data_IF_963129801691
#
_entry.id   IF_963129801691
#
_cell.length_a   1.000
_cell.length_b   1.000
_cell.length_c   1.000
_cell.angle_alpha   90.00
_cell.angle_beta   90.00
_cell.angle_gamma   90.00
#
_symmetry.space_group_name_H-M   'P 1'
#
loop_
_entity.id
_entity.type
_entity.pdbx_description
1 polymer ?
#
# COMPACT_ATOMS: atom_id res chain seq x y z
N UNK A 1 -36.63 -23.72 -8.43
CA UNK A 1 -35.84 -24.28 -9.88
C UNK A 1 -34.77 -24.19 -9.88
N UNK A 2 -33.91 -25.61 -9.19
CA UNK A 2 -32.89 -25.62 -9.07
C UNK A 2 -31.72 -25.64 -10.46
N UNK A 3 -30.89 -24.99 -10.96
CA UNK A 3 -30.09 -24.78 -11.95
C UNK A 3 -29.10 -25.04 -11.66
N UNK A 4 -28.89 -26.68 -11.87
CA UNK A 4 -27.67 -27.86 -11.85
C UNK A 4 -26.99 -26.89 -12.83
N UNK A 5 -25.59 -26.37 -12.14
CA UNK A 5 -24.48 -25.76 -13.09
C UNK A 5 -23.34 -26.49 -13.50
N UNK A 6 -23.84 -27.73 -14.92
CA UNK A 6 -22.56 -28.37 -15.05
C UNK A 6 -21.28 -27.77 -15.16
N UNK A 7 -20.33 -28.75 -14.51
CA UNK A 7 -19.37 -28.36 -15.00
C UNK A 7 -18.19 -27.84 -16.05
N UNK A 8 -18.38 -26.80 -16.36
CA UNK A 8 -17.78 -26.57 -18.02
C UNK A 8 -16.40 -26.79 -18.19
N UNK A 9 -16.31 -27.67 -19.70
CA UNK A 9 -15.00 -28.49 -19.84
C UNK A 9 -13.93 -27.25 -20.36
N UNK A 10 -13.38 -26.94 -19.38
CA UNK A 10 -11.75 -25.35 -20.30
C UNK A 10 -11.25 -26.58 -21.33
N UNK A 11 -11.35 -26.44 -22.83
CA UNK A 11 -10.15 -26.18 -23.89
C UNK A 11 -9.46 -25.45 -24.47
N UNK A 12 -8.78 -24.92 -24.46
CA UNK A 12 -7.45 -24.47 -25.23
C UNK A 12 -8.50 -23.92 -26.52
N UNK A 13 -8.80 -22.31 -27.01
CA UNK A 13 -9.47 -21.93 -27.76
C UNK A 13 -10.82 -21.37 -27.30
N UNK A 14 -11.32 -22.28 -26.45
CA UNK A 14 -12.69 -21.74 -25.68
C UNK A 14 -12.20 -21.45 -24.53
N UNK A 15 -12.87 -19.85 -24.58
CA UNK A 15 -12.54 -18.77 -23.23
C UNK A 15 -13.98 -18.84 -22.73
N UNK A 16 -13.98 -18.62 -21.30
CA UNK A 16 -15.56 -18.45 -20.39
C UNK A 16 -15.89 -17.11 -21.41
N UNK A 17 -17.38 -17.27 -21.39
CA UNK A 17 -17.98 -15.98 -21.40
C UNK A 17 -17.88 -14.94 -20.60
N UNK A 18 -17.66 -13.92 -20.86
CA UNK A 18 -17.83 -12.61 -19.89
C UNK A 18 -18.46 -11.50 -20.43
N UNK A 19 -19.01 -10.73 -19.25
CA UNK A 19 -18.92 -10.78 -17.70
C UNK A 19 -20.25 -12.43 -17.62
N UNK A 20 -19.61 -12.72 -16.75
CA UNK A 20 -20.12 -13.81 -15.97
C UNK A 20 -20.79 -13.27 -15.01
N UNK A 21 -22.36 -13.82 -14.79
CA UNK A 21 -23.51 -13.08 -13.87
C UNK A 21 -23.26 -13.04 -12.35
N UNK A 22 -23.14 -12.03 -11.64
CA UNK A 22 -23.24 -11.94 -10.00
C UNK A 22 -23.35 -13.13 -9.38
N UNK A 23 -22.55 -13.93 -8.62
CA UNK A 23 -22.78 -15.18 -7.55
C UNK A 23 -23.18 -14.87 -6.28
N UNK A 24 -24.32 -15.88 -5.72
CA UNK A 24 -24.73 -15.77 -4.10
C UNK A 24 -23.67 -15.98 -3.48
N UNK A 25 -22.88 -16.69 -3.67
CA UNK A 25 -21.84 -17.02 -1.93
C UNK A 25 -20.54 -17.53 -3.19
N UNK A 26 -19.40 -17.51 -1.34
CA UNK A 26 -18.07 -18.15 -2.04
C UNK A 26 -17.86 -19.84 -2.93
N UNK A 27 -19.19 -20.05 -2.46
CA UNK A 27 -19.44 -21.74 -2.81
C UNK A 27 -19.59 -21.86 -4.03
N UNK A 28 -20.41 -21.27 -4.39
CA UNK A 28 -20.62 -20.98 -6.08
C UNK A 28 -20.08 -20.30 -7.09
N UNK A 29 -19.11 -19.26 -6.31
CA UNK A 29 -17.89 -18.69 -7.33
C UNK A 29 -16.77 -20.27 -7.32
N UNK A 30 -16.37 -20.77 -5.93
CA UNK A 30 -15.46 -21.86 -6.09
C UNK A 30 -16.18 -23.00 -7.11
N UNK A 31 -17.31 -23.49 -7.35
CA UNK A 31 -17.89 -24.29 -7.97
C UNK A 31 -17.42 -23.98 -9.29
N UNK A 32 -17.79 -22.35 -10.02
CA UNK A 32 -17.50 -21.97 -11.32
C UNK A 32 -16.43 -21.98 -11.71
N UNK A 33 -15.37 -21.91 -10.56
CA UNK A 33 -13.53 -21.78 -11.34
C UNK A 33 -13.14 -23.12 -10.96
N UNK A 34 -13.89 -24.57 -10.72
CA UNK A 34 -14.09 -25.86 -11.29
C UNK A 34 -13.32 -25.97 -12.47
N UNK A 35 -12.32 -26.97 -12.94
CA UNK A 35 -11.88 -27.35 -14.33
C UNK A 35 -11.72 -28.66 -14.35
N UNK A 36 -12.15 -29.58 -15.31
CA UNK A 36 -12.55 -30.51 -15.43
C UNK A 36 -11.28 -31.31 -16.03
N UNK A 37 -10.29 -32.05 -15.39
CA UNK A 37 -8.78 -31.95 -16.18
C UNK A 37 -8.73 -33.63 -17.29
N UNK A 38 -10.29 -34.18 -17.15
CA UNK A 38 -10.46 -35.06 -18.33
C UNK A 38 -10.24 -34.84 -19.61
N UNK A 39 -9.51 -35.20 -20.47
CA UNK A 39 -9.31 -34.97 -21.86
C UNK A 39 -8.47 -34.12 -21.96
N UNK A 40 -7.65 -33.92 -20.89
CA UNK A 40 -6.30 -32.56 -21.20
C UNK A 40 -5.16 -32.84 -21.79
N UNK A 41 -4.75 -34.26 -22.28
CA UNK A 41 -4.15 -34.99 -22.90
C UNK A 41 -3.87 -34.58 -24.34
N UNK A 42 -5.14 -34.09 -24.57
CA UNK A 42 -5.72 -33.94 -26.35
C UNK A 42 -4.65 -32.62 -26.70
N UNK A 43 -4.61 -31.59 -25.81
CA UNK A 43 -3.79 -30.30 -26.14
C UNK A 43 -2.20 -30.78 -25.78
N UNK A 44 -1.33 -29.57 -26.55
CA UNK A 44 0.00 -29.25 -25.46
C UNK A 44 0.14 -28.57 -24.56
N UNK A 45 1.25 -28.77 -23.64
CA UNK A 45 1.64 -28.02 -22.58
C UNK A 45 1.41 -26.55 -23.04
N UNK A 46 2.03 -26.60 -24.16
CA UNK A 46 1.87 -24.77 -24.33
C UNK A 46 0.66 -24.13 -24.31
N UNK A 47 -0.02 -25.01 -25.46
CA UNK A 47 -1.79 -24.50 -25.36
C UNK A 47 -2.36 -24.31 -23.77
N UNK A 48 -2.03 -25.01 -22.92
CA UNK A 48 -2.52 -25.08 -21.23
C UNK A 48 -1.60 -23.69 -20.69
N UNK A 49 -0.16 -23.66 -21.24
CA UNK A 49 0.47 -22.07 -20.40
C UNK A 49 -0.75 -20.89 -20.68
N UNK A 50 -0.55 -20.81 -22.61
CA UNK A 50 -1.57 -19.47 -23.06
C UNK A 50 -2.58 -19.34 -22.33
N UNK A 51 -3.50 -20.53 -21.98
CA UNK A 51 -4.72 -20.67 -21.22
C UNK A 51 -4.77 -20.11 -19.84
N UNK A 52 -3.78 -20.28 -19.19
CA UNK A 52 -3.16 -19.56 -17.81
C UNK A 52 -3.04 -18.42 -17.78
N UNK A 53 -1.96 -17.61 -18.79
CA UNK A 53 -1.71 -16.78 -19.21
C UNK A 53 -3.07 -15.24 -19.53
N UNK A 54 -3.65 -15.98 -19.80
CA UNK A 54 -5.26 -15.56 -20.46
C UNK A 54 -5.79 -15.30 -19.05
N UNK A 55 -6.04 -16.26 -18.41
CA UNK A 55 -7.05 -16.35 -17.58
C UNK A 55 -6.54 -15.44 -16.51
N UNK A 56 -5.11 -15.34 -16.30
CA UNK A 56 -4.57 -14.30 -15.35
C UNK A 56 -5.17 -12.77 -16.03
N UNK A 57 -4.19 -12.88 -17.20
CA UNK A 57 -4.76 -11.42 -17.90
C UNK A 57 -6.38 -10.91 -17.93
N UNK A 58 -7.53 -11.89 -18.02
CA UNK A 58 -8.77 -11.95 -17.18
C UNK A 58 -8.92 -11.23 -15.93
N UNK A 59 -8.40 -12.05 -15.21
CA UNK A 59 -8.56 -11.85 -13.59
C UNK A 59 -8.04 -10.21 -13.71
N UNK A 60 -6.70 -9.73 -14.11
CA UNK A 60 -6.24 -8.61 -13.82
C UNK A 60 -7.57 -7.34 -14.30
N UNK A 61 -7.95 -7.96 -15.51
CA UNK A 61 -9.35 -7.02 -16.46
C UNK A 61 -9.92 -6.83 -15.51
N UNK A 62 -10.64 -8.03 -14.94
CA UNK A 62 -11.90 -7.93 -13.95
C UNK A 62 -11.84 -7.17 -12.51
N UNK A 63 -10.40 -7.22 -11.97
CA UNK A 63 -9.69 -6.56 -10.87
C UNK A 63 -9.88 -4.97 -11.33
N UNK A 64 -9.74 -4.60 -12.24
CA UNK A 64 -9.51 -2.92 -12.62
C UNK A 64 -10.57 -2.48 -12.56
N UNK A 65 -12.12 -3.60 -12.94
CA UNK A 65 -13.08 -3.08 -12.88
C UNK A 65 -13.96 -3.68 -11.69
N UNK A 66 -13.13 -4.09 -10.30
CA UNK A 66 -13.98 -4.18 -9.57
C UNK A 66 -14.81 -4.95 -9.14
N UNK A 67 -14.77 -5.72 -10.43
CA UNK A 67 -15.48 -7.22 -10.53
C UNK A 67 -14.84 -8.66 -9.98
N UNK A 68 -14.69 -8.32 -8.74
CA UNK A 68 -14.32 -9.47 -7.76
C UNK A 68 -14.80 -10.60 -8.23
N UNK A 69 -15.88 -11.18 -8.31
CA UNK A 69 -16.64 -12.71 -9.09
C UNK A 69 -16.09 -13.30 -10.31
N UNK A 70 -15.70 -12.45 -10.94
CA UNK A 70 -15.09 -13.02 -12.19
C UNK A 70 -13.58 -12.77 -12.06
N UNK A 71 -13.28 -11.89 -11.38
CA UNK A 71 -11.21 -11.95 -10.60
C UNK A 71 -11.05 -13.28 -10.16
N UNK A 72 -11.82 -13.47 -9.13
CA UNK A 72 -11.59 -14.81 -8.13
C UNK A 72 -11.66 -16.02 -9.24
N UNK A 73 -13.00 -15.89 -9.97
CA UNK A 73 -12.94 -17.48 -10.87
C UNK A 73 -11.86 -17.42 -11.64
N UNK A 74 -11.36 -16.47 -12.72
CA UNK A 74 -10.61 -16.60 -12.98
C UNK A 74 -8.98 -17.45 -12.88
N UNK A 75 -8.82 -16.07 -11.44
CA UNK A 75 -7.65 -16.42 -10.44
C UNK A 75 -7.27 -18.30 -10.76
N UNK A 76 -8.83 -18.40 -9.48
CA UNK A 76 -8.61 -19.83 -9.66
C UNK A 76 -8.65 -20.69 -10.60
N UNK A 77 -9.46 -20.69 -11.73
CA UNK A 77 -9.01 -21.36 -12.58
C UNK A 77 -7.97 -21.33 -12.92
N UNK A 78 -7.03 -20.67 -13.30
CA UNK A 78 -5.43 -20.57 -13.83
C UNK A 78 -4.62 -21.37 -12.65
N UNK A 79 -4.75 -21.30 -11.43
CA UNK A 79 -4.23 -21.60 -10.67
C UNK A 79 -4.60 -23.40 -10.91
N UNK A 80 -5.70 -23.60 -11.16
CA UNK A 80 -5.98 -24.99 -11.04
C UNK A 80 -5.91 -25.60 -12.42
N UNK A 81 -5.23 -24.85 -13.24
CA UNK A 81 -4.80 -25.68 -14.63
C UNK A 81 -3.72 -25.59 -14.53
N UNK A 82 -2.46 -24.56 -13.47
CA UNK A 82 -1.39 -25.22 -13.40
C UNK A 82 -1.24 -26.16 -12.67
N UNK A 83 -1.96 -26.46 -11.70
CA UNK A 83 -1.81 -27.88 -10.64
C UNK A 83 -2.27 -29.32 -10.75
N UNK A 84 -3.37 -29.40 -11.82
CA UNK A 84 -4.43 -30.10 -12.32
C UNK A 84 -4.14 -30.44 -13.57
N UNK A 85 -3.99 -29.64 -14.65
CA UNK A 85 -3.56 -30.32 -15.73
C UNK A 85 -1.79 -30.22 -15.80
N UNK A 86 -0.92 -29.05 -16.53
CA UNK A 86 -0.13 -28.46 -16.62
C UNK A 86 0.96 -29.67 -16.08
N UNK A 87 0.81 -29.60 -14.49
CA UNK A 87 1.79 -30.60 -13.73
C UNK A 87 1.58 -31.79 -13.55
N UNK A 88 0.49 -32.49 -14.36
CA UNK A 88 -0.03 -34.12 -14.68
C UNK A 88 0.11 -34.62 -15.90
N UNK A 89 0.40 -33.15 -16.62
CA UNK A 89 0.66 -33.38 -18.14
C UNK A 89 1.57 -34.48 -18.62
N UNK A 90 1.57 -35.56 -19.49
CA UNK A 90 2.59 -36.24 -19.94
C UNK A 90 4.29 -35.88 -20.15
N UNK A 91 4.26 -34.75 -20.97
CA UNK A 91 5.06 -34.11 -21.39
C UNK A 91 5.16 -32.34 -20.77
N UNK A 92 4.76 -32.95 -19.30
CA UNK A 92 5.20 -31.74 -18.54
C UNK A 92 6.41 -30.64 -18.29
N UNK A 93 7.54 -32.02 -18.64
CA UNK A 93 8.90 -31.39 -18.78
C UNK A 93 9.20 -30.13 -20.05
N UNK A 94 8.36 -30.49 -20.95
CA UNK A 94 8.47 -28.97 -22.08
C UNK A 94 7.98 -27.61 -21.30
N UNK A 95 7.05 -28.34 -20.20
CA UNK A 95 6.65 -26.96 -19.25
C UNK A 95 7.80 -25.80 -18.55
N UNK A 96 8.32 -26.94 -18.03
CA UNK A 96 9.35 -26.32 -17.44
C UNK A 96 10.94 -25.72 -18.04
N UNK A 97 10.92 -25.80 -19.24
CA UNK A 97 11.92 -25.30 -20.20
C UNK A 97 10.91 -24.35 -20.76
N UNK A 98 9.81 -23.77 -21.03
CA UNK A 98 9.30 -22.81 -20.91
C UNK A 98 9.37 -21.86 -20.40
N UNK A 99 9.95 -20.37 -20.73
CA UNK A 99 10.33 -19.29 -20.17
C UNK A 99 8.70 -18.34 -19.84
N UNK A 100 7.87 -18.67 -20.47
CA UNK A 100 6.42 -18.01 -19.64
C UNK A 100 5.61 -19.44 -18.87
N UNK A 101 5.50 -20.07 -19.15
CA UNK A 101 5.62 -21.17 -17.64
C UNK A 101 6.44 -20.24 -16.24
N UNK A 102 7.60 -20.44 -16.83
CA UNK A 102 8.43 -19.94 -15.34
C UNK A 102 7.91 -18.55 -15.11
N UNK A 103 7.10 -17.76 -15.89
CA UNK A 103 7.30 -16.36 -15.68
C UNK A 103 5.47 -17.01 -14.45
N UNK A 104 4.80 -17.52 -15.35
CA UNK A 104 3.22 -17.49 -14.54
C UNK A 104 3.49 -17.71 -13.56
N UNK A 105 4.69 -19.14 -13.56
CA UNK A 105 4.91 -19.79 -12.35
C UNK A 105 5.35 -18.66 -10.92
N UNK A 106 6.20 -18.03 -11.68
CA UNK A 106 6.70 -16.89 -10.46
C UNK A 106 5.80 -16.06 -9.77
N UNK A 107 4.89 -15.20 -11.13
CA UNK A 107 3.45 -14.81 -11.04
C UNK A 107 2.70 -15.17 -9.91
N UNK A 108 2.46 -16.54 -9.90
CA UNK A 108 1.23 -17.56 -9.67
C UNK A 108 1.91 -17.02 -7.64
N UNK A 109 2.99 -17.59 -7.27
CA UNK A 109 3.78 -17.49 -6.14
C UNK A 109 3.42 -16.34 -6.05
N UNK A 110 3.95 -15.04 -6.06
CA UNK A 110 4.30 -13.92 -5.57
C UNK A 110 2.76 -12.76 -5.84
N UNK A 111 2.22 -13.23 -6.45
CA UNK A 111 0.72 -12.29 -7.08
C UNK A 111 -0.95 -12.70 -6.80
N UNK A 112 -0.92 -14.14 -7.67
CA UNK A 112 -1.83 -14.54 -7.66
C UNK A 112 -2.81 -15.32 -6.60
N UNK A 113 -2.10 -15.84 -5.76
CA UNK A 113 -2.32 -16.55 -4.43
C UNK A 113 -2.80 -15.24 -3.15
N UNK A 114 -2.02 -14.19 -3.30
CA UNK A 114 -1.94 -12.99 -2.29
C UNK A 114 -3.54 -11.79 -2.99
N UNK A 115 -3.29 -12.08 -4.43
CA UNK A 115 -5.08 -11.53 -4.51
C UNK A 115 -6.18 -12.15 -4.74
N UNK A 116 -6.08 -13.71 -4.53
CA UNK A 116 -7.16 -15.01 -4.42
C UNK A 116 -7.72 -14.56 -2.94
N UNK A 117 -6.43 -14.69 -2.09
CA UNK A 117 -6.96 -14.42 -0.94
C UNK A 117 -7.59 -13.23 -0.38
N UNK A 118 -6.93 -11.86 -1.03
CA UNK A 118 -7.68 -10.60 -0.91
C UNK A 118 -9.42 -10.40 -1.18
N UNK A 119 -9.53 -10.91 -2.24
CA UNK A 119 -10.80 -11.22 -3.25
C UNK A 119 -11.66 -12.26 -2.23
N UNK A 120 -11.30 -13.39 -1.69
CA UNK A 120 -12.33 -14.02 -1.14
C UNK A 120 -12.42 -13.22 0.37
N UNK A 121 -11.33 -12.81 0.96
CA UNK A 121 -11.96 -11.76 2.02
C UNK A 121 -13.19 -10.75 2.11
N UNK A 122 -12.56 -10.47 0.48
CA UNK A 122 -13.96 -9.35 0.48
C UNK A 122 -15.25 -9.80 0.22
N UNK A 123 -15.14 -11.00 -0.94
CA UNK A 123 -16.39 -11.67 -1.45
C UNK A 123 -17.05 -12.33 0.27
N UNK A 124 -16.21 -12.55 1.01
CA UNK A 124 -17.21 -13.33 2.13
C UNK A 124 -17.47 -12.39 2.99
N UNK A 125 -17.01 -11.07 3.15
CA UNK A 125 -17.72 -10.06 3.71
C UNK A 125 -18.97 -9.39 3.18
N UNK A 126 -18.72 -9.39 1.73
CA UNK A 126 -20.04 -9.11 0.94
C UNK A 126 -21.26 -10.06 1.23
N UNK A 127 -20.87 -10.99 1.30
CA UNK A 127 -21.92 -12.38 1.04
C UNK A 127 -22.62 -12.55 2.79
N UNK A 128 -21.53 -11.72 3.72
CA UNK A 128 -22.11 -12.00 5.01
C UNK A 128 -22.86 -10.86 5.60
N UNK A 129 -22.46 -9.91 4.61
CA UNK A 129 -23.54 -8.57 5.06
C UNK A 129 -24.78 -8.23 4.23
N UNK A 130 -24.93 -9.33 3.07
CA UNK A 130 -26.26 -9.93 2.27
C UNK A 130 -26.99 -10.31 3.51
N UNK A 131 -26.54 -11.05 4.11
CA UNK A 131 -27.29 -11.63 5.58
C UNK A 131 -27.79 -11.00 6.53
N UNK A 132 -27.75 -9.77 6.40
CA UNK A 132 -28.16 -8.36 7.86
C UNK A 132 -28.57 -7.11 7.36
N UNK A 133 -29.94 -7.13 6.39
CA UNK A 133 -30.55 -5.90 5.95
C UNK A 133 -31.85 -6.51 6.97
N UNK A 134 -32.04 -6.18 8.15
CA UNK A 134 -32.63 -5.83 9.05
C UNK A 134 -32.81 -4.81 9.57
N UNK A 135 -33.03 -3.37 9.82
CA UNK A 135 -33.39 -2.38 10.03
C UNK A 135 -33.07 -1.74 11.82
N UNK A 136 -31.95 -0.52 11.84
CA UNK A 136 -32.45 0.28 12.50
C UNK A 136 -31.70 1.83 12.58
N UNK A 137 -31.60 2.99 12.25
CA UNK A 137 -31.57 4.03 12.90
C UNK A 137 -32.58 4.56 13.82
N UNK A 138 -32.42 5.66 13.87
CA UNK A 138 -31.04 6.18 14.92
C UNK A 138 -32.00 7.17 16.28
N UNK A 139 -31.01 7.16 17.23
CA UNK A 139 -31.48 8.63 18.09
C UNK A 139 -30.52 9.19 19.32
N UNK A 140 -30.78 10.45 19.31
CA UNK A 140 -29.48 11.38 19.65
C UNK A 140 -29.95 11.13 21.64
N UNK A 141 -28.58 11.59 22.10
CA UNK A 141 -28.43 12.95 22.81
C UNK A 141 -27.44 13.16 23.55
N UNK A 142 -26.60 14.81 23.87
CA UNK A 142 -25.97 15.76 24.47
C UNK A 142 -26.37 15.95 25.63
N UNK A 143 -25.47 16.30 26.91
CA UNK A 143 -25.29 17.37 26.78
C UNK A 143 -24.09 18.31 27.78
N UNK A 144 -23.55 19.74 27.85
CA UNK A 144 -22.85 20.09 28.17
C UNK A 144 -22.14 20.19 30.14
N UNK A 145 -21.15 20.21 30.35
CA UNK A 145 -20.92 21.85 31.47
C UNK A 145 -19.08 22.12 31.08
N UNK A 146 -19.17 23.16 31.97
CA UNK A 146 -18.49 24.28 31.46
C UNK A 146 -17.46 24.34 32.58
N UNK A 147 -15.94 24.63 32.50
CA UNK A 147 -15.08 26.12 32.72
C UNK A 147 -14.26 25.51 34.37
N UNK A 148 -12.98 26.60 34.48
CA UNK A 148 -12.71 27.65 34.23
C UNK A 148 -11.09 27.80 33.60
N UNK A 149 -10.78 28.94 33.52
CA UNK A 149 -8.94 29.27 33.49
C UNK A 149 -8.03 29.84 34.28
N UNK A 150 -7.17 29.90 34.02
CA UNK A 150 -5.75 30.03 34.94
C UNK A 150 -4.71 30.79 33.97
N UNK A 151 -4.36 31.91 33.84
CA UNK A 151 -3.43 32.67 33.44
C UNK A 151 -1.97 32.47 34.26
N UNK A 152 -0.70 32.82 33.51
CA UNK A 152 0.24 32.97 33.08
C UNK A 152 1.82 32.86 33.38
N UNK A 153 2.30 32.65 32.19
CA UNK A 153 4.11 33.48 32.38
C UNK A 153 4.33 33.24 31.22
N UNK A 154 4.72 34.27 30.58
CA UNK A 154 5.40 34.62 29.31
C UNK A 154 6.98 34.36 29.29
N UNK A 155 7.18 33.49 28.56
CA UNK A 155 9.21 33.42 28.52
C UNK A 155 9.12 34.02 26.82
N UNK A 156 9.61 34.54 26.57
CA UNK A 156 10.14 35.07 25.28
C UNK A 156 11.02 34.17 24.77
N UNK A 157 10.59 32.91 24.02
CA UNK A 157 11.17 32.22 23.21
C UNK A 157 11.08 32.29 22.02
N UNK A 158 12.10 33.01 21.02
CA UNK A 158 12.22 32.53 19.75
C UNK A 158 11.32 31.76 19.41
N UNK A 159 10.48 31.90 17.79
CA UNK A 159 9.26 30.70 17.78
C UNK A 159 10.13 29.84 16.68
N UNK A 160 10.51 28.77 17.33
CA UNK A 160 10.77 27.66 16.20
C UNK A 160 9.37 27.53 15.52
N UNK A 161 9.93 27.28 14.02
CA UNK A 161 8.69 27.63 12.82
C UNK A 161 8.16 26.11 13.34
N UNK A 162 7.13 26.05 13.75
CA UNK A 162 6.10 24.92 14.11
C UNK A 162 5.74 24.40 12.49
N UNK A 163 5.99 22.66 12.47
CA UNK A 163 5.39 22.40 10.97
C UNK A 163 3.42 22.74 10.96
N UNK A 164 2.98 23.40 10.03
CA UNK A 164 1.55 23.16 10.28
C UNK A 164 0.81 22.02 9.95
N UNK A 165 0.36 21.85 11.34
CA UNK A 165 -0.63 20.06 11.44
C UNK A 165 -1.80 20.69 10.47
N UNK A 166 -2.24 19.47 9.80
CA UNK A 166 -3.48 19.33 8.88
C UNK A 166 -4.66 19.83 9.62
N UNK A 167 -5.44 20.24 8.83
CA UNK A 167 -7.00 20.34 8.84
C UNK A 167 -7.89 19.07 8.62
N UNK A 168 -8.30 18.76 9.28
CA UNK A 168 -9.12 17.15 8.93
C UNK A 168 -9.54 17.57 7.57
N UNK A 169 -9.38 16.78 6.47
CA UNK A 169 -10.58 16.66 5.10
C UNK A 169 -11.30 15.88 5.11
N UNK A 170 -12.62 15.60 4.55
CA UNK A 170 -13.66 14.12 4.36
C UNK A 170 -12.57 13.33 2.81
N UNK A 171 -11.82 13.50 2.88
CA UNK A 171 -11.16 12.58 1.30
C UNK A 171 -11.47 10.95 1.84
N UNK A 172 -12.04 10.95 0.74
CA UNK A 172 -12.47 9.30 0.69
C UNK A 172 -11.67 8.38 -0.35
N UNK A 173 -10.95 7.18 0.73
CA UNK A 173 -9.82 6.48 0.17
C UNK A 173 -10.80 4.59 0.06
N UNK A 174 -9.82 4.34 -1.05
CA UNK A 174 -10.58 2.74 -1.00
C UNK A 174 -10.07 2.35 0.10
N UNK A 175 -10.97 1.37 0.25
CA UNK A 175 -11.03 0.02 1.46
C UNK A 175 -9.84 -0.68 0.75
N UNK A 176 -8.45 -0.56 1.04
CA UNK A 176 -7.28 -0.76 0.58
C UNK A 176 -6.34 -0.73 1.37
N UNK A 177 -5.09 -1.52 1.91
CA UNK A 177 -4.02 -1.74 2.86
C UNK A 177 -2.67 -1.30 1.88
N UNK A 178 -2.99 -1.01 0.69
CA UNK A 178 -2.10 -0.86 -0.11
C UNK A 178 -2.24 0.14 -0.99
N UNK A 179 -1.42 1.15 -1.25
CA UNK A 179 -1.27 2.69 -2.30
C UNK A 179 -0.33 2.02 -2.92
N UNK A 180 -0.36 2.57 -4.52
CA UNK A 180 0.41 2.65 -5.56
C UNK A 180 1.30 4.15 -5.87
N UNK A 181 2.11 4.18 -6.18
CA UNK A 181 3.21 5.21 -5.97
C UNK A 181 2.68 6.69 -6.96
N UNK A 182 1.52 6.08 -8.07
CA UNK A 182 0.76 6.90 -8.95
C UNK A 182 -0.32 7.92 -8.15
N UNK A 183 -1.43 6.60 -7.63
CA UNK A 183 -1.87 7.23 -6.17
C UNK A 183 -1.23 7.79 -5.26
N UNK A 184 -0.47 7.65 -4.41
CA UNK A 184 0.27 8.44 -3.49
C UNK A 184 0.85 10.21 -4.21
N UNK A 185 1.78 10.35 -5.65
CA UNK A 185 2.06 11.10 -6.08
C UNK A 185 0.72 12.76 -6.28
N UNK A 186 -0.66 11.63 -6.62
CA UNK A 186 -1.83 12.50 -7.27
C UNK A 186 -2.09 13.14 -5.29
N UNK A 187 -2.31 12.35 -4.49
CA UNK A 187 -2.26 12.73 -3.13
C UNK A 187 -1.48 14.26 -2.53
N UNK A 188 -0.38 13.72 -2.53
CA UNK A 188 0.79 14.95 -2.30
C UNK A 188 0.66 15.71 -3.34
N UNK A 189 0.22 15.89 -4.69
CA UNK A 189 0.73 17.04 -5.57
C UNK A 189 -0.65 17.77 -5.93
N UNK A 190 -1.68 17.45 -4.97
CA UNK A 190 -2.98 17.84 -5.57
C UNK A 190 -3.06 19.09 -4.83
N UNK A 191 -3.66 20.20 -5.59
CA UNK A 191 -3.65 21.38 -4.75
C UNK A 191 -4.92 21.57 -4.05
N UNK A 192 -6.05 21.16 -4.31
CA UNK A 192 -7.07 21.68 -3.96
C UNK A 192 -7.86 20.31 -3.32
N UNK A 193 -8.65 20.62 -1.95
CA UNK A 193 -9.01 19.32 -0.91
C UNK A 193 -7.87 18.14 -1.02
N UNK A 194 -6.66 18.00 -0.96
CA UNK A 194 -5.85 17.23 -0.77
C UNK A 194 -5.80 16.18 0.45
N UNK A 195 -5.80 15.14 0.68
CA UNK A 195 -5.58 14.48 1.63
C UNK A 195 -4.51 15.21 2.69
N UNK A 196 -4.74 14.78 3.73
CA UNK A 196 -3.11 14.80 4.48
C UNK A 196 -2.67 13.21 4.93
N UNK A 197 -1.65 13.30 4.17
CA UNK A 197 -0.43 12.23 4.18
C UNK A 197 0.45 12.10 5.01
N UNK A 198 0.20 11.69 6.36
CA UNK A 198 1.97 11.33 6.89
C UNK A 198 3.01 10.34 6.55
N UNK A 199 3.60 10.21 6.39
CA UNK A 199 4.48 9.33 5.83
C UNK A 199 5.33 8.82 6.53
N UNK A 200 5.44 7.38 6.83
CA UNK A 200 6.77 6.54 7.62
C UNK A 200 7.80 5.99 6.86
N UNK A 201 8.59 6.49 6.84
CA UNK A 201 10.04 5.68 6.45
C UNK A 201 10.05 4.74 7.47
N UNK A 202 10.09 3.23 7.13
CA UNK A 202 10.82 2.65 8.27
C UNK A 202 11.54 1.80 7.65
N UNK A 203 12.59 1.94 6.80
CA UNK A 203 14.10 2.29 7.00
C UNK A 203 15.12 2.67 7.73
N UNK A 204 16.18 1.78 7.78
CA UNK A 204 17.32 2.07 9.03
C UNK A 204 18.04 3.65 8.46
N UNK A 205 17.96 4.20 9.72
CA UNK A 205 18.54 5.76 10.27
C UNK A 205 19.54 6.56 8.85
N UNK A 206 20.69 5.33 8.57
CA UNK A 206 21.24 6.00 7.70
C UNK A 206 21.35 6.14 6.36
N UNK A 207 20.08 4.71 5.61
CA UNK A 207 19.38 4.42 4.36
C UNK A 207 18.67 5.69 4.67
N UNK A 208 17.62 6.29 5.33
CA UNK A 208 17.02 7.25 5.07
C UNK A 208 17.47 8.60 5.13
N UNK A 209 18.38 8.99 5.87
CA UNK A 209 19.88 10.25 5.98
C UNK A 209 20.28 9.96 4.30
N UNK A 210 20.64 9.11 3.03
CA UNK A 210 20.86 8.81 2.02
C UNK A 210 19.63 9.25 0.87
N UNK A 211 18.84 9.34 1.52
CA UNK A 211 17.50 9.91 0.66
C UNK A 211 16.16 9.84 1.03
N UNK A 212 15.19 10.33 1.09
CA UNK A 212 13.57 10.17 1.62
C UNK A 212 12.58 10.35 0.25
N UNK A 213 11.66 9.98 0.58
CA UNK A 213 10.50 10.49 0.07
C UNK A 213 10.16 12.34 0.26
N UNK A 214 10.26 13.15 -0.67
CA UNK A 214 10.29 14.46 -0.38
C UNK A 214 8.74 14.96 0.24
N UNK A 215 8.47 15.00 0.99
CA UNK A 215 7.53 15.45 2.02
C UNK A 215 7.15 16.20 3.25
N UNK A 216 6.67 16.89 3.29
CA UNK A 216 6.72 17.96 4.50
C UNK A 216 6.02 17.08 5.67
N UNK A 217 5.12 15.75 5.89
CA UNK A 217 4.98 15.00 6.83
C UNK A 217 5.08 14.10 6.60
N UNK A 218 6.83 13.94 6.98
CA UNK A 218 7.50 12.03 7.18
C UNK A 218 8.11 11.96 8.50
N UNK A 219 8.32 10.74 8.97
CA UNK A 219 8.81 10.39 10.08
C UNK A 219 9.92 9.31 9.69
N UNK A 220 10.44 9.25 10.53
CA UNK A 220 11.51 8.08 9.99
C UNK A 220 11.61 7.07 11.53
N UNK A 221 11.12 5.69 11.21
CA UNK A 221 11.23 4.83 12.35
C UNK A 221 12.41 3.60 11.93
N UNK A 222 13.23 3.80 13.38
CA UNK A 222 14.20 2.65 12.67
C UNK A 222 13.33 1.24 12.75
N UNK A 223 13.52 -0.16 11.76
CA UNK A 223 13.25 -1.35 12.21
C UNK A 223 13.78 -1.84 12.90
N UNK A 224 14.79 -1.31 13.59
CA UNK A 224 15.34 -2.80 14.88
C UNK A 224 13.96 -2.62 15.90
N UNK A 225 13.94 -1.27 16.14
CA UNK A 225 12.65 -0.87 17.61
C UNK A 225 11.13 -2.13 17.27
N UNK A 226 10.75 -2.10 16.51
CA UNK A 226 9.68 -2.55 15.41
C UNK A 226 9.63 -4.19 15.42
N UNK A 227 9.40 -4.77 16.44
CA UNK A 227 9.19 -5.85 17.16
C UNK A 227 7.70 -6.57 17.44
N UNK A 228 7.41 -7.73 17.10
CA UNK A 228 6.02 -8.00 17.34
C UNK A 228 5.49 -7.57 18.52
N UNK A 229 4.15 -7.25 18.38
CA UNK A 229 3.40 -6.80 19.57
C UNK A 229 3.54 -5.38 20.02
N UNK A 230 4.95 -4.67 19.42
CA UNK A 230 5.27 -3.54 20.07
C UNK A 230 4.27 -2.34 19.91
N UNK A 231 3.57 -1.74 20.97
CA UNK A 231 2.62 -0.78 20.45
C UNK A 231 2.87 0.67 20.45
N UNK A 232 2.21 1.56 20.08
CA UNK A 232 2.63 2.77 18.95
C UNK A 232 3.05 3.41 20.36
N UNK A 233 2.97 3.78 21.44
CA UNK A 233 3.53 4.99 22.27
C UNK A 233 5.17 4.36 23.01
N UNK A 234 5.29 2.79 22.65
CA UNK A 234 6.60 2.64 23.05
C UNK A 234 7.88 2.88 21.38
N UNK A 235 6.67 3.31 20.30
CA UNK A 235 7.72 3.77 19.50
C UNK A 235 8.09 5.08 19.49
N UNK A 236 6.74 5.76 19.74
CA UNK A 236 7.05 7.06 20.75
C UNK A 236 7.98 7.64 20.89
N UNK A 237 8.32 6.49 22.31
CA UNK A 237 9.88 6.84 23.10
C UNK A 237 11.10 6.65 22.50
N UNK A 238 11.14 5.75 21.45
CA UNK A 238 12.02 5.23 20.76
C UNK A 238 12.93 6.42 19.84
N UNK A 239 11.71 7.22 19.48
CA UNK A 239 11.40 8.99 18.86
C UNK A 239 12.02 9.93 19.12
N UNK A 240 12.10 9.65 20.92
CA UNK A 240 12.86 10.66 21.55
C UNK A 240 14.08 11.16 20.67
N UNK A 241 14.56 10.12 20.53
CA UNK A 241 16.15 10.32 20.14
C UNK A 241 16.15 11.19 18.39
N UNK A 242 15.12 11.00 17.70
CA UNK A 242 15.07 12.13 16.52
C UNK A 242 14.72 13.35 16.58
N UNK A 243 14.91 14.22 15.70
CA UNK A 243 14.06 15.45 15.58
C UNK A 243 13.18 16.00 15.72
N UNK A 244 12.75 16.81 16.57
CA UNK A 244 11.72 17.51 17.55
C UNK A 244 10.31 17.31 16.63
N UNK A 245 10.43 17.93 15.26
CA UNK A 245 9.31 17.57 14.40
C UNK A 245 8.41 16.18 14.23
N UNK A 246 9.84 15.16 13.76
CA UNK A 246 9.63 13.88 13.91
C UNK A 246 8.56 13.43 14.68
N UNK A 247 9.30 13.91 15.87
CA UNK A 247 8.35 13.49 17.27
C UNK A 247 7.22 13.93 17.21
N UNK A 248 6.86 15.27 17.29
CA UNK A 248 5.50 15.99 17.10
C UNK A 248 4.55 15.44 15.65
N UNK A 249 5.47 15.69 14.43
CA UNK A 249 4.47 14.34 13.52
C UNK A 249 3.70 13.03 14.00
N UNK A 250 4.48 12.61 14.77
CA UNK A 250 4.32 10.86 15.27
C UNK A 250 3.30 11.42 16.43
N UNK A 251 3.50 12.10 17.01
CA UNK A 251 2.37 12.35 18.72
C UNK A 251 1.50 12.56 17.75
N UNK A 252 1.08 13.27 16.70
CA UNK A 252 -0.73 13.91 15.98
C UNK A 252 -0.88 13.03 15.14
N UNK A 253 0.00 12.03 14.52
CA UNK A 253 -0.49 11.03 13.45
C UNK A 253 -2.01 10.84 13.74
N UNK A 254 -2.72 11.06 14.53
CA UNK A 254 -4.41 10.36 14.97
C UNK A 254 -4.79 11.48 14.08
N UNK A 255 -4.27 12.87 13.75
CA UNK A 255 -4.90 14.02 13.06
C UNK A 255 -4.36 14.01 11.57
N UNK A 256 -4.17 13.32 10.52
CA UNK A 256 -3.89 12.65 9.36
C UNK A 256 -5.02 11.92 8.78
N UNK A 257 -5.64 12.27 7.88
CA UNK A 257 -6.43 11.68 7.12
C UNK A 257 -6.02 9.91 6.67
N UNK A 258 -4.70 9.64 6.28
CA UNK A 258 -4.05 8.79 5.95
C UNK A 258 -2.61 8.46 6.80
N UNK A 259 -1.85 7.56 7.21
CA UNK A 259 -0.99 7.45 7.02
C UNK A 259 -0.33 6.08 6.21
N UNK A 260 0.61 6.70 5.46
CA UNK A 260 1.37 5.39 4.17
C UNK A 260 2.78 5.25 4.74
N UNK A 261 3.14 4.48 4.99
CA UNK A 261 4.21 3.40 5.70
C UNK A 261 5.13 2.84 4.29
N UNK A 262 6.13 2.85 4.02
CA UNK A 262 7.00 1.94 3.40
C UNK A 262 8.24 1.59 3.62
N UNK A 263 8.98 0.52 3.39
CA UNK A 263 9.93 0.22 3.50
C UNK A 263 11.20 0.44 1.93
N UNK A 264 12.41 -0.34 2.07
CA UNK A 264 12.95 -0.33 0.39
C UNK A 264 12.40 -0.49 -0.71
N UNK A 265 11.26 -1.66 -0.59
CA UNK A 265 11.29 -2.50 -2.10
C UNK A 265 9.86 -3.75 -1.34
N UNK A 266 9.45 -3.89 -1.07
CA UNK A 266 8.15 -4.24 -0.62
C UNK A 266 7.15 -4.10 -1.60
N UNK A 267 6.41 -5.38 -2.01
CA UNK A 267 5.64 -4.83 -3.14
C UNK A 267 4.28 -5.01 -2.64
N UNK A 268 3.88 -6.27 -1.84
CA UNK A 268 2.83 -6.28 -0.79
C UNK A 268 3.21 -6.85 0.62
N UNK A 269 1.31 -6.91 1.07
CA UNK A 269 2.09 -6.76 2.66
C UNK A 269 2.34 -8.43 3.00
N UNK A 270 2.40 -9.67 2.58
CA UNK A 270 3.07 -10.48 2.69
C UNK A 270 4.49 -10.67 2.28
N UNK A 271 5.13 -10.00 1.77
CA UNK A 271 6.46 -9.93 1.17
C UNK A 271 7.07 -8.55 2.02
N UNK A 272 6.44 -7.86 3.04
CA UNK A 272 6.66 -6.93 3.87
C UNK A 272 7.13 -7.38 5.05
N UNK A 273 8.41 -7.33 5.23
CA UNK A 273 9.22 -8.03 6.62
C UNK A 273 8.56 -7.41 7.96
N UNK A 274 8.91 -8.57 9.35
CA UNK A 274 8.55 -8.55 10.53
C UNK A 274 7.98 -6.38 11.08
N UNK A 275 9.14 -5.82 10.82
CA UNK A 275 8.78 -4.29 11.34
C UNK A 275 7.86 -3.81 10.32
N UNK A 276 7.28 -3.83 9.08
CA UNK A 276 6.56 -3.29 8.26
C UNK A 276 5.12 -4.06 8.81
N UNK A 277 5.10 -5.19 9.63
CA UNK A 277 3.64 -5.68 10.30
C UNK A 277 3.56 -5.24 11.59
N UNK A 278 4.67 -5.42 11.94
CA UNK A 278 4.91 -5.09 13.33
C UNK A 278 4.08 -2.86 13.23
N UNK A 279 4.74 -2.44 12.64
CA UNK A 279 3.88 -0.84 12.41
C UNK A 279 2.84 -0.50 11.82
N UNK A 280 2.55 -1.79 11.34
CA UNK A 280 0.86 -1.17 11.33
C UNK A 280 -0.37 -2.39 12.27
N UNK A 281 0.64 -3.42 13.20
CA UNK A 281 -0.37 -3.34 13.90
C UNK A 281 -0.12 -2.53 14.90
N UNK A 282 0.68 -2.15 15.22
CA UNK A 282 1.10 -1.13 16.50
C UNK A 282 0.27 0.59 16.20
N UNK A 283 -0.20 0.32 15.17
CA UNK A 283 -0.74 1.95 14.62
C UNK A 283 -2.15 1.60 14.67
N UNK A 284 -2.33 0.44 14.57
CA UNK A 284 -3.91 -0.02 13.93
C UNK A 284 -5.13 -0.88 14.99
N UNK A 285 -4.34 -1.92 15.04
CA UNK A 285 -4.31 -3.37 15.72
C UNK A 285 -4.57 -3.10 17.12
N UNK A 286 -3.28 -2.50 17.66
CA UNK A 286 -3.22 -2.41 19.18
C UNK A 286 -3.31 -0.96 19.61
N UNK A 287 -3.71 0.17 18.71
CA UNK A 287 -3.49 1.40 19.25
C UNK A 287 -5.21 1.42 19.88
N UNK A 288 -4.79 2.34 21.38
CA UNK A 288 -6.03 2.56 22.23
C UNK A 288 -6.49 4.02 21.98
N UNK A 289 -5.14 4.37 22.05
CA UNK A 289 -5.63 5.92 23.03
C UNK A 289 -5.70 7.03 21.34
N UNK A 290 -5.08 6.70 20.47
CA UNK A 290 -4.91 7.38 19.05
C UNK A 290 -5.52 7.16 18.30
N UNK A 291 -6.86 6.00 17.96
CA UNK A 291 -7.06 5.78 16.95
C UNK A 291 -7.62 6.52 15.41
N UNK A 292 -6.65 5.44 14.58
CA UNK A 292 -6.73 6.45 13.42
C UNK A 292 -7.73 6.41 12.39
N UNK A 293 -8.46 7.27 11.63
CA UNK A 293 -9.81 7.18 10.79
C UNK A 293 -9.41 5.82 10.07
N UNK A 294 -8.63 5.44 9.63
CA UNK A 294 -8.63 4.34 8.52
C UNK A 294 -7.19 3.38 8.99
N UNK A 295 -7.21 2.05 8.79
CA UNK A 295 -6.14 1.12 8.81
C UNK A 295 -4.88 2.24 7.54
N UNK A 296 -3.49 2.06 8.08
CA UNK A 296 -1.94 2.70 7.39
C UNK A 296 -2.18 1.95 6.16
N UNK A 297 -1.44 2.88 5.28
CA UNK A 297 -1.76 1.90 3.91
C UNK A 297 0.10 1.84 3.84
N UNK A 298 0.28 0.64 2.95
CA UNK A 298 1.97 0.49 2.38
C UNK A 298 1.69 1.50 1.35
N UNK A 299 2.87 1.59 1.12
CA UNK A 299 3.53 1.90 -0.05
C UNK A 299 4.08 1.09 -1.00
N UNK A 300 2.77 0.42 -2.14
CA UNK A 300 3.93 -0.80 -2.94
C UNK A 300 5.31 -0.46 -3.94
N UNK A 301 5.79 -1.52 -3.44
CA UNK A 301 6.90 -1.29 -4.21
C UNK A 301 8.18 -0.16 -3.56
N UNK A 302 7.99 0.50 -2.21
CA UNK A 302 8.54 0.92 -1.20
C UNK A 302 9.60 2.27 -1.81
N UNK A 303 10.24 2.83 -1.27
CA UNK A 303 11.56 3.84 -1.64
C UNK A 303 11.99 3.28 -3.49
N UNK A 304 12.60 2.44 -3.47
CA UNK A 304 13.02 1.77 -4.94
C UNK A 304 11.91 2.19 -6.48
N UNK A 305 10.21 1.64 -5.87
CA UNK A 305 9.39 2.24 -6.76
C UNK A 305 9.62 3.61 -6.91
N UNK A 306 8.72 4.12 -5.77
CA UNK A 306 8.85 5.63 -5.99
C UNK A 306 10.11 6.45 -6.89
N UNK A 307 11.23 5.77 -6.42
CA UNK A 307 12.71 6.32 -7.28
C UNK A 307 12.41 6.50 -8.66
N UNK A 308 12.19 5.10 -8.68
CA UNK A 308 11.96 4.82 -10.22
C UNK A 308 11.22 5.76 -11.39
N UNK A 309 9.88 5.28 -10.58
CA UNK A 309 8.76 6.54 -11.24
C UNK A 309 8.55 7.87 -11.00
N UNK A 310 9.09 8.77 -9.87
CA UNK A 310 9.02 10.06 -9.74
C UNK A 310 10.15 10.54 -10.06
N UNK A 311 11.51 10.05 -9.79
CA UNK A 311 12.62 10.27 -10.52
C UNK A 311 13.64 11.36 -9.28
N UNK A 312 14.60 11.67 -9.30
CA UNK A 312 15.08 12.40 -7.85
C UNK A 312 14.62 13.51 -8.19
N UNK A 313 13.80 14.01 -8.34
CA UNK A 313 12.95 15.72 -7.89
C UNK A 313 11.86 15.26 -7.23
N UNK A 314 11.36 13.65 -6.79
CA UNK A 314 10.39 13.04 -5.99
C UNK A 314 11.47 12.70 -4.49
N UNK A 315 12.79 12.95 -4.09
CA UNK A 315 13.56 12.51 -3.22
C UNK A 315 14.41 13.75 -2.47
N UNK A 316 13.71 14.03 -1.52
CA UNK A 316 14.74 15.07 -0.71
C UNK A 316 16.12 13.65 0.02
N UNK A 317 17.20 14.80 -0.61
CA UNK A 317 18.52 14.83 -0.12
C UNK A 317 18.88 15.53 1.14
N UNK A 318 19.49 14.57 2.21
CA UNK A 318 20.27 15.55 3.24
C UNK A 318 21.92 16.08 2.53
N UNK A 319 21.69 17.85 3.20
CA UNK A 319 22.88 18.18 2.69
C UNK A 319 24.43 16.92 3.28
N UNK A 320 25.28 17.20 2.61
CA UNK A 320 26.53 16.50 2.69
C UNK A 320 27.74 17.38 3.70
N UNK A 321 27.29 17.15 5.00
CA UNK A 321 28.34 17.56 5.69
C UNK A 321 29.46 17.57 5.53
N UNK A 322 30.34 16.60 5.07
CA UNK A 322 31.45 16.30 4.94
C UNK A 322 32.59 16.44 3.90
N UNK A 323 31.33 17.56 2.57
CA UNK A 323 32.27 18.29 1.91
C UNK A 323 32.71 19.51 2.57
N UNK A 324 34.21 19.62 3.63
CA UNK A 324 34.94 20.68 3.48
C UNK A 324 35.47 20.92 2.94
N UNK A 325 35.68 22.23 1.70
CA UNK A 325 36.95 22.24 0.78
C UNK A 325 37.59 23.59 2.21
N UNK A 326 38.60 23.27 2.16
CA UNK A 326 39.46 24.28 3.06
C UNK A 326 39.34 25.61 2.28
N UNK A 327 38.95 26.32 2.33
CA UNK A 327 39.34 28.00 2.31
C UNK A 327 39.35 28.14 3.87
N UNK A 328 40.38 28.59 4.53
CA UNK A 328 41.41 29.83 5.03
C UNK A 328 40.43 29.80 6.38
N UNK A 329 40.94 29.20 7.55
CA UNK A 329 40.74 30.14 8.88
C UNK A 329 39.69 29.82 9.80
N UNK A 330 40.00 29.36 11.03
CA UNK A 330 38.97 29.22 12.67
C UNK A 330 38.48 27.18 12.35
N UNK A 331 39.16 26.43 13.19
CA UNK A 331 38.70 25.81 14.18
C UNK A 331 38.37 26.17 15.76
N UNK A 332 36.81 25.78 15.38
CA UNK A 332 36.87 25.18 17.39
C UNK A 332 35.50 24.34 17.26
N UNK A 333 35.63 23.08 17.61
CA UNK A 333 34.65 22.47 18.25
C UNK A 333 33.54 22.00 18.06
N UNK A 334 33.40 20.60 18.18
CA UNK A 334 31.87 19.70 18.66
C UNK A 334 30.32 19.59 17.63
N UNK A 335 30.26 18.54 17.50
CA UNK A 335 29.39 17.81 17.48
C UNK A 335 27.68 18.51 17.92
N UNK A 336 27.36 19.77 16.96
CA UNK A 336 26.19 19.89 17.41
C UNK A 336 25.79 20.88 15.98
N UNK A 337 25.49 20.05 15.33
CA UNK A 337 25.12 20.68 13.71
C UNK A 337 23.69 19.63 13.11
N UNK A 338 22.71 19.41 14.05
CA UNK A 338 21.49 18.69 13.34
C UNK A 338 20.39 19.58 13.57
N UNK A 339 20.07 21.19 12.54
CA UNK A 339 18.82 21.31 12.59
C UNK A 339 18.51 21.99 11.08
N UNK A 340 18.51 20.98 10.24
CA UNK A 340 18.52 21.27 8.66
C UNK A 340 17.38 20.64 8.14
N UNK A 341 16.37 19.35 8.78
CA UNK A 341 15.43 18.75 8.38
C UNK A 341 14.22 19.96 8.66
N UNK A 342 14.40 20.33 9.97
CA UNK A 342 13.41 21.38 10.65
C UNK A 342 12.59 22.73 9.51
N UNK A 343 14.37 22.85 8.67
CA UNK A 343 13.83 24.06 7.64
C UNK A 343 13.34 23.98 6.03
N UNK A 344 13.45 22.16 5.92
CA UNK A 344 13.63 22.44 4.61
C UNK A 344 11.75 21.72 4.74
N UNK A 345 11.37 21.44 5.39
CA UNK A 345 9.80 20.97 5.50
C UNK A 345 8.78 22.45 5.67
N UNK A 346 9.25 23.49 6.16
CA UNK A 346 8.69 25.06 6.82
C UNK A 346 8.50 25.43 5.12
N UNK A 347 9.40 25.68 4.04
CA UNK A 347 9.23 25.92 2.87
C UNK A 347 7.89 25.90 1.66
N UNK A 348 6.99 26.68 2.20
CA UNK A 348 5.74 26.26 1.15
C UNK A 348 6.46 25.99 -0.60
N UNK A 349 5.96 24.76 -1.34
CA UNK A 349 6.94 24.10 -2.21
C UNK A 349 6.39 25.45 -3.14
N UNK A 350 7.61 26.21 -3.53
CA UNK A 350 7.82 27.18 -4.75
C UNK A 350 7.57 26.48 -5.67
N UNK A 351 7.48 26.45 -7.01
CA UNK A 351 7.80 26.47 -8.09
C UNK A 351 7.66 24.29 -8.79
N UNK A 352 6.94 23.91 -9.26
CA UNK A 352 5.68 23.54 -10.57
C UNK A 352 6.80 22.78 -11.78
N UNK A 353 6.15 21.74 -11.60
CA UNK A 353 6.34 20.23 -12.70
C UNK A 353 5.14 21.17 -14.12
N UNK A 354 6.02 22.01 -14.83
CA UNK A 354 5.68 22.05 -15.89
C UNK A 354 5.51 20.81 -17.02
N UNK A 355 4.51 19.69 -17.07
CA UNK A 355 4.88 18.78 -17.67
C UNK A 355 4.68 19.38 -19.42
N UNK A 356 5.43 19.86 -20.34
CA UNK A 356 6.00 20.06 -21.36
C UNK A 356 5.12 18.87 -22.11
N UNK A 357 3.83 19.50 -22.54
CA UNK A 357 2.92 18.67 -23.70
C UNK A 357 3.08 19.70 -25.29
N UNK A 358 4.28 19.04 -25.74
CA UNK A 358 4.96 19.10 -26.87
C UNK A 358 4.88 18.13 -27.60
N UNK A 359 3.75 17.36 -28.67
CA UNK A 359 3.81 16.69 -29.69
C UNK A 359 4.37 17.54 -30.70
N UNK A 360 4.87 16.78 -31.50
CA UNK A 360 5.37 17.30 -32.84
C UNK A 360 4.21 17.46 -33.82
N UNK A 361 3.70 18.27 -34.22
CA UNK A 361 3.34 18.81 -36.05
C UNK A 361 4.19 19.73 -36.45
N UNK A 362 4.91 19.08 -37.77
CA UNK A 362 4.83 18.46 -38.95
C UNK A 362 6.01 18.03 -40.15
#
# INVERSE_FOLDING_TARGET
MSVSATSQRLTPGSMPDFPMAPAGSLSELRQRATVDPSGSEKYTVQQWILVVSQLYQQGDWACRHDDMDNAYVCYMRGCSVMVEIISKHPNKHEAFSDPLYSQLKQRTDNEIFGSLETIAIRLERRFGNSSNVTSKSPMNLTPSVSSPSRTSARTRTSPIPSIPLPSPTNAVFADSLIVCVDELVSWITQKENAPSVLLLDVRPRHVFEGGCIKHQWIVQVDPRVLKMGIEAHIIQKYLSSNPKAEQNLFTERDRFDVIVYYDQNAQSIPMAGEAMRSIKSALYELERQKPLRRAPMMLAGGFDTWQSVVGERGIFRFPNTHGKEKVNGFTNASLAARPHYEYACIRKPTTYIEVDSNQGET
#
